data_IF_831972994910
#
_entry.id   IF_831972994910
#
_cell.length_a   1.000
_cell.length_b   1.000
_cell.length_c   1.000
_cell.angle_alpha   90.00
_cell.angle_beta   90.00
_cell.angle_gamma   90.00
#
_symmetry.space_group_name_H-M   'P 1'
#
loop_
_entity.id
_entity.type
_entity.pdbx_description
1 polymer ?
#
# COMPACT_ATOMS: atom_id res chain seq x y z
N UNK A 1 2.91 -3.86 -9.27
CA UNK A 1 1.86 -4.72 -9.85
C UNK A 1 2.12 -5.89 -10.51
N UNK A 2 2.33 -7.04 -10.54
CA UNK A 2 2.79 -8.29 -11.99
C UNK A 2 3.87 -7.52 -12.46
N UNK A 3 4.66 -7.13 -11.22
CA UNK A 3 6.45 -6.66 -11.52
C UNK A 3 6.88 -7.47 -12.32
N UNK A 4 8.08 -7.58 -13.49
CA UNK A 4 9.09 -8.61 -13.88
C UNK A 4 10.00 -8.29 -12.95
N UNK A 5 11.08 -9.82 -12.73
CA UNK A 5 12.13 -9.65 -12.08
C UNK A 5 13.17 -8.86 -12.32
N UNK A 6 13.26 -8.07 -13.89
CA UNK A 6 14.02 -7.75 -14.34
C UNK A 6 13.97 -5.66 -13.89
N UNK A 7 12.49 -5.81 -13.53
CA UNK A 7 12.12 -4.58 -12.96
C UNK A 7 12.30 -4.50 -11.15
N UNK A 8 12.69 -5.77 -10.63
CA UNK A 8 13.08 -5.34 -9.28
C UNK A 8 14.41 -5.55 -9.39
N UNK A 9 14.93 -5.93 -10.06
CA UNK A 9 16.82 -5.59 -9.93
C UNK A 9 16.99 -4.25 -10.59
N UNK A 10 16.40 -3.78 -11.53
CA UNK A 10 16.56 -2.46 -12.11
C UNK A 10 16.01 -1.23 -10.47
N UNK A 11 14.94 -1.28 -10.00
CA UNK A 11 14.64 -0.74 -8.79
C UNK A 11 15.64 -0.78 -7.42
N UNK A 12 15.71 -2.26 -7.25
CA UNK A 12 17.15 -2.00 -6.47
C UNK A 12 18.55 -1.64 -7.14
N UNK A 13 19.07 -1.71 -8.09
CA UNK A 13 19.79 -0.64 -8.53
C UNK A 13 20.05 0.65 -8.51
N UNK A 14 18.58 1.08 -8.52
CA UNK A 14 18.77 2.42 -8.45
C UNK A 14 18.28 3.01 -7.00
N UNK A 15 17.97 2.15 -6.11
CA UNK A 15 18.05 2.90 -4.85
C UNK A 15 16.28 2.97 -4.72
N UNK A 16 15.57 2.48 -5.49
CA UNK A 16 13.98 2.77 -5.25
C UNK A 16 13.58 2.33 -4.02
N UNK A 17 12.37 2.57 -3.69
CA UNK A 17 11.49 2.09 -2.64
C UNK A 17 10.66 1.09 -3.20
N UNK A 18 10.63 -0.51 -2.77
CA UNK A 18 10.01 -1.16 -3.84
C UNK A 18 8.73 -1.17 -2.60
N UNK A 19 7.26 -1.65 -3.14
CA UNK A 19 6.29 -1.87 -2.44
C UNK A 19 5.32 -3.01 -3.17
N UNK A 20 5.73 -3.64 -2.03
CA UNK A 20 4.61 -5.02 -2.34
C UNK A 20 3.65 -5.09 -2.33
N UNK A 21 2.78 -5.87 -3.54
CA UNK A 21 1.37 -5.91 -3.29
C UNK A 21 0.90 -7.30 -3.04
N UNK A 22 1.58 -8.03 -2.54
CA UNK A 22 1.04 -9.17 -2.16
C UNK A 22 1.97 -10.41 -1.72
N UNK A 23 1.71 -10.87 -0.64
CA UNK A 23 2.60 -12.07 0.10
C UNK A 23 3.55 -12.72 -0.84
N UNK A 24 3.24 -13.44 -1.79
CA UNK A 24 4.00 -14.03 -2.64
C UNK A 24 4.84 -13.25 -2.62
N UNK A 25 5.05 -11.89 -3.06
CA UNK A 25 6.40 -11.60 -3.75
C UNK A 25 7.34 -11.38 -2.62
N UNK A 26 6.95 -11.35 -1.42
CA UNK A 26 8.04 -11.74 -0.25
C UNK A 26 9.15 -12.43 -1.13
N UNK A 27 9.07 -13.68 -1.39
CA UNK A 27 9.77 -14.93 -1.93
C UNK A 27 9.77 -14.34 -3.29
N UNK A 28 9.15 -14.01 -4.16
CA UNK A 28 9.50 -13.34 -5.66
C UNK A 28 10.76 -12.24 -5.65
N UNK A 29 10.19 -11.29 -4.65
CA UNK A 29 11.60 -10.42 -4.78
C UNK A 29 13.02 -10.63 -4.20
N UNK A 30 12.90 -11.57 -3.16
CA UNK A 30 14.67 -12.22 -2.75
C UNK A 30 14.83 -13.03 -3.55
N UNK A 31 14.21 -14.06 -4.60
CA UNK A 31 15.09 -14.63 -5.62
C UNK A 31 15.29 -13.38 -6.72
N UNK A 32 14.43 -12.76 -6.75
CA UNK A 32 15.04 -12.28 -8.43
C UNK A 32 16.22 -11.12 -7.80
N UNK A 33 16.51 -10.59 -6.41
CA UNK A 33 17.57 -9.56 -6.33
C UNK A 33 18.64 -10.37 -5.32
N UNK A 34 18.40 -11.30 -4.73
CA UNK A 34 19.15 -12.11 -3.77
C UNK A 34 19.20 -11.82 -2.61
N UNK A 35 18.43 -10.84 -2.12
CA UNK A 35 18.43 -10.04 -0.78
C UNK A 35 16.74 -9.57 -0.72
N UNK A 36 16.75 -9.14 0.73
CA UNK A 36 15.53 -8.35 0.95
C UNK A 36 15.83 -6.37 1.35
N UNK A 37 15.62 -5.78 0.53
CA UNK A 37 16.02 -4.42 0.64
C UNK A 37 15.62 -4.07 2.62
N UNK A 38 16.72 -3.34 2.91
CA UNK A 38 16.34 -2.85 4.74
C UNK A 38 14.82 -1.80 4.77
N UNK A 39 14.68 -0.94 3.72
CA UNK A 39 13.63 -0.30 3.50
C UNK A 39 12.45 -1.19 2.03
N UNK A 40 11.41 -1.16 2.87
CA UNK A 40 10.34 -1.49 2.04
C UNK A 40 8.85 -1.15 2.10
N UNK A 41 8.35 -0.95 1.39
CA UNK A 41 7.26 -1.55 1.92
C UNK A 41 5.79 -1.98 1.19
N UNK A 42 4.92 -2.15 1.72
CA UNK A 42 3.29 -3.22 1.27
C UNK A 42 2.62 -2.94 1.25
N UNK A 43 1.27 -2.58 0.43
CA UNK A 43 0.31 -2.04 -0.11
C UNK A 43 -0.95 -2.84 0.74
N UNK A 44 -1.45 -1.99 1.34
CA UNK A 44 -2.64 -2.36 2.34
C UNK A 44 -3.76 -2.23 1.27
N UNK A 45 -4.73 -3.35 0.93
CA UNK A 45 -6.17 -3.41 0.79
C UNK A 45 -7.47 -3.56 2.08
N UNK A 46 -8.24 -2.58 1.75
CA UNK A 46 -9.01 -2.61 3.64
C UNK A 46 -10.39 -3.66 3.20
N UNK A 47 -10.31 -4.04 2.10
CA UNK A 47 -11.53 -4.37 1.94
C UNK A 47 -12.82 -3.89 1.63
N UNK A 48 -13.78 -4.58 2.35
CA UNK A 48 -15.18 -3.63 1.95
C UNK A 48 -15.61 -2.58 3.18
N UNK A 49 -14.27 -2.82 4.30
CA UNK A 49 -14.47 -1.79 5.76
C UNK A 49 -14.27 -0.44 5.41
N UNK A 50 -13.36 0.07 3.94
CA UNK A 50 -13.08 1.75 3.95
C UNK A 50 -14.47 2.21 3.44
N UNK A 51 -14.71 3.21 3.81
CA UNK A 51 -16.44 4.26 3.57
C UNK A 51 -15.88 5.55 4.08
N UNK A 52 -15.78 6.31 3.31
CA UNK A 52 -16.36 7.68 3.40
C UNK A 52 -17.35 8.49 4.20
N UNK A 53 -18.33 7.48 4.80
CA UNK A 53 -19.60 8.08 5.25
C UNK A 53 -20.59 8.00 4.29
N UNK A 54 -21.92 8.67 5.05
CA UNK A 54 -22.84 8.34 4.23
C UNK A 54 -22.53 9.56 2.71
N UNK A 55 -21.91 8.79 1.54
CA UNK A 55 -22.03 9.30 0.22
C UNK A 55 -23.01 10.12 -0.09
N UNK A 56 -22.41 11.65 -0.39
CA UNK A 56 -23.29 12.32 -1.65
C UNK A 56 -23.48 11.56 -2.73
N UNK A 57 -24.31 11.81 -3.89
CA UNK A 57 -24.27 11.02 -5.04
C UNK A 57 -23.63 11.81 -5.63
N UNK A 58 -22.36 10.44 -6.26
CA UNK A 58 -21.44 11.11 -7.36
C UNK A 58 -20.03 11.32 -6.72
N UNK A 59 -19.86 10.08 -5.51
CA UNK A 59 -18.35 9.60 -5.36
C UNK A 59 -18.52 8.13 -5.38
N UNK A 60 -17.93 8.11 -6.90
CA UNK A 60 -17.14 6.76 -6.61
C UNK A 60 -15.91 6.69 -6.43
N UNK A 61 -15.67 6.13 -5.16
CA UNK A 61 -14.35 5.28 -4.58
C UNK A 61 -14.17 3.96 -5.73
N UNK A 62 -13.46 4.07 -6.20
CA UNK A 62 -13.22 2.65 -7.42
C UNK A 62 -13.79 1.78 -6.85
N UNK A 63 -14.79 1.02 -7.18
CA UNK A 63 -14.84 -0.77 -7.08
C UNK A 63 -15.11 -1.07 -6.15
N UNK A 64 -16.24 -1.69 -5.47
CA UNK A 64 -16.29 -1.61 -3.97
C UNK A 64 -14.67 -2.45 -3.21
N UNK A 65 -14.27 -1.56 -2.37
CA UNK A 65 -12.97 -2.36 -1.80
C UNK A 65 -12.42 -3.64 -1.47
N UNK A 66 -13.67 -4.39 -1.73
CA UNK A 66 -13.12 -5.92 -1.52
C UNK A 66 -13.25 -6.19 -2.58
N UNK A 67 -13.83 -5.72 -4.05
CA UNK A 67 -12.74 -6.16 -5.07
C UNK A 67 -11.58 -5.76 -5.27
N UNK A 68 -11.18 -4.96 -5.18
CA UNK A 68 -9.76 -4.28 -5.50
C UNK A 68 -8.75 -5.42 -5.77
N UNK A 69 -8.05 -6.02 -6.70
CA UNK A 69 -7.04 -6.52 -7.28
C UNK A 69 -5.85 -6.77 -6.94
N UNK A 70 -5.79 -6.00 -6.45
CA UNK A 70 -3.93 -5.37 -5.23
C UNK A 70 -4.42 -5.32 -4.07
N UNK A 71 -3.13 -5.68 -3.49
CA UNK A 71 -2.98 -5.17 -1.98
C UNK A 71 -3.65 -6.10 -0.92
N UNK A 72 -2.90 -6.18 -0.15
CA UNK A 72 -3.26 -7.34 0.99
C UNK A 72 -4.14 -6.47 2.13
N UNK A 73 -4.57 -7.87 2.43
CA UNK A 73 -5.62 -7.43 3.86
C UNK A 73 -4.29 -6.99 4.86
N UNK A 74 -5.04 -6.95 5.63
CA UNK A 74 -4.37 -6.59 7.31
C UNK A 74 -3.34 -7.66 8.21
N UNK A 75 -3.97 -8.87 7.74
CA UNK A 75 -3.20 -10.14 8.28
C UNK A 75 -2.35 -10.49 7.38
N UNK A 76 -2.36 -10.52 6.17
CA UNK A 76 -1.12 -10.88 5.19
C UNK A 76 -0.23 -9.69 5.30
N UNK A 77 -0.55 -8.04 5.51
CA UNK A 77 0.69 -7.36 5.57
C UNK A 77 1.69 -7.57 7.18
N UNK A 78 0.56 -8.00 7.79
CA UNK A 78 1.34 -8.14 9.51
C UNK A 78 2.49 -9.45 9.10
N UNK A 79 1.78 -10.34 8.64
CA UNK A 79 2.80 -11.79 8.06
C UNK A 79 4.00 -11.20 7.39
N UNK A 80 3.56 -10.64 6.29
CA UNK A 80 4.53 -9.73 5.43
C UNK A 80 5.56 -9.15 5.72
N UNK A 81 5.19 -8.42 7.04
CA UNK A 81 6.42 -7.38 7.98
C UNK A 81 7.04 -8.36 8.92
N UNK A 82 6.35 -9.35 9.77
CA UNK A 82 7.45 -10.36 10.10
C UNK A 82 8.39 -11.55 9.40
N UNK A 83 7.51 -11.41 7.90
CA UNK A 83 8.50 -12.23 7.29
C UNK A 83 9.63 -11.34 7.17
N UNK A 84 9.60 -10.27 6.53
CA UNK A 84 10.66 -9.47 5.34
C UNK A 84 11.95 -9.01 7.02
N UNK A 85 11.06 -8.42 7.99
CA UNK A 85 11.81 -8.13 9.27
C UNK A 85 13.16 -9.18 9.36
N UNK A 86 12.15 -10.66 9.43
CA UNK A 86 13.41 -11.95 9.72
C UNK A 86 14.19 -12.09 8.57
N UNK A 87 14.20 -11.50 6.86
CA UNK A 87 15.01 -11.75 5.74
C UNK A 87 15.67 -10.38 5.98
N UNK A 88 15.78 -9.14 6.82
CA UNK A 88 16.89 -8.31 7.15
C UNK A 88 15.78 -6.86 6.94
N UNK A 89 14.69 -6.81 6.62
CA UNK A 89 14.48 -5.44 6.61
C UNK A 89 13.96 -4.97 7.65
N UNK A 90 14.53 -3.41 7.70
CA UNK A 90 14.99 -2.71 9.16
C UNK A 90 13.65 -1.46 9.26
N UNK A 91 13.51 -0.79 8.07
CA UNK A 91 12.26 0.43 7.94
C UNK A 91 10.92 -0.26 6.72
N UNK A 92 10.18 -0.29 7.44
CA UNK A 92 8.64 -0.54 6.92
C UNK A 92 7.66 0.88 6.03
N UNK A 93 6.86 0.30 5.09
CA UNK A 93 6.05 1.29 4.83
C UNK A 93 4.67 0.84 4.38
N UNK A 94 3.98 1.56 4.22
CA UNK A 94 2.74 1.23 3.79
C UNK A 94 2.05 2.21 2.92
N UNK A 95 1.80 1.65 1.66
CA UNK A 95 0.60 2.25 0.66
C UNK A 95 -0.53 1.73 0.50
N UNK A 96 -1.58 2.82 0.01
CA UNK A 96 -2.62 2.73 -0.09
C UNK A 96 -3.38 3.62 -1.65
N UNK A 97 -3.79 2.39 -2.62
CA UNK A 97 -4.83 3.15 -3.85
C UNK A 97 -5.91 2.79 -3.83
N UNK A 98 -6.94 3.59 -3.23
CA UNK A 98 -7.89 2.96 -3.47
C UNK A 98 -9.25 4.42 -4.38
N UNK A 99 -8.28 5.43 -4.81
CA UNK A 99 -9.17 6.18 -5.89
C UNK A 99 -8.65 6.72 -7.28
N UNK A 100 -9.53 6.89 -8.04
CA UNK A 100 -9.22 7.83 -9.14
C UNK A 100 -9.46 8.90 -9.40
N UNK A 101 -8.81 9.90 -10.11
CA UNK A 101 -9.82 11.36 -10.44
C UNK A 101 -10.76 11.29 -9.20
N UNK A 102 -10.53 11.33 -8.09
CA UNK A 102 -11.35 11.84 -7.14
C UNK A 102 -11.65 13.53 -7.52
N UNK A 103 -12.59 14.12 -7.20
CA UNK A 103 -13.10 15.53 -7.18
C UNK A 103 -13.21 16.13 -5.92
N UNK A 104 -13.09 15.40 -4.68
CA UNK A 104 -13.30 15.89 -3.57
C UNK A 104 -12.21 15.42 -2.31
N UNK A 105 -11.84 16.46 -1.60
CA UNK A 105 -10.68 16.75 -0.59
C UNK A 105 -11.16 15.48 0.52
N UNK A 106 -12.23 15.08 1.07
CA UNK A 106 -12.43 14.35 2.48
C UNK A 106 -12.06 12.69 1.95
N UNK A 107 -11.47 12.93 1.07
CA UNK A 107 -11.25 10.79 0.52
C UNK A 107 -9.51 10.74 1.39
N UNK A 108 -8.49 12.37 1.17
CA UNK A 108 -7.27 12.06 1.64
C UNK A 108 -7.52 12.13 3.15
N UNK A 109 -8.02 12.79 3.67
CA UNK A 109 -8.02 12.62 5.48
C UNK A 109 -9.04 11.02 5.64
N UNK A 110 -9.82 11.20 5.29
CA UNK A 110 -10.24 9.40 5.76
C UNK A 110 -9.18 8.29 5.61
N UNK A 111 -8.57 8.41 4.37
CA UNK A 111 -7.33 7.31 3.93
C UNK A 111 -6.08 7.72 5.20
N UNK A 112 -5.89 8.96 4.99
CA UNK A 112 -4.99 9.63 6.16
C UNK A 112 -5.37 8.77 7.73
N UNK A 113 -5.98 8.89 7.99
CA UNK A 113 -6.22 8.30 9.37
C UNK A 113 -7.01 7.03 10.12
N UNK A 114 -7.07 6.26 8.21
CA UNK A 114 -6.93 4.55 8.43
C UNK A 114 -5.69 4.32 8.63
N UNK A 115 -4.52 4.68 7.46
CA UNK A 115 -3.44 3.79 7.54
C UNK A 115 -2.26 4.45 8.79
N UNK A 116 -2.73 6.13 9.24
CA UNK A 116 -2.17 5.97 10.24
C UNK A 116 -2.20 5.00 11.75
N UNK A 117 -3.72 4.33 12.23
CA UNK A 117 -4.19 3.57 13.05
C UNK A 117 -3.80 2.15 12.62
N UNK A 118 -3.57 1.54 11.35
CA UNK A 118 -3.11 0.82 10.64
C UNK A 118 -1.57 0.35 11.30
N UNK A 119 -1.28 1.44 11.07
CA UNK A 119 0.20 1.96 11.34
C UNK A 119 1.02 1.52 12.78
N UNK A 120 0.33 2.60 13.30
CA UNK A 120 0.28 2.22 14.93
C UNK A 120 0.02 0.54 15.35
N UNK A 121 -1.36 -0.07 14.96
CA UNK A 121 -1.52 -1.45 14.96
C UNK A 121 0.01 -2.27 14.80
N UNK A 122 0.03 -2.07 13.82
CA UNK A 122 0.95 -3.28 12.93
C UNK A 122 2.36 -3.17 13.49
N UNK A 123 2.85 -1.77 13.63
CA UNK A 123 3.99 -1.45 14.65
C UNK A 123 3.87 -2.09 16.04
N UNK A 124 2.54 -2.13 16.97
CA UNK A 124 2.66 -2.45 17.90
C UNK A 124 2.67 -4.24 18.11
N UNK A 125 1.83 -4.66 17.11
CA UNK A 125 1.87 -5.94 17.03
C UNK A 125 3.03 -7.03 16.18
N UNK A 126 3.72 -6.49 15.41
CA UNK A 126 5.14 -7.06 14.66
C UNK A 126 6.02 -6.38 15.15
N UNK A 127 6.04 -5.57 15.93
CA UNK A 127 7.38 -5.25 16.67
C UNK A 127 8.45 -4.38 15.30
N UNK A 128 7.86 -4.02 14.16
CA UNK A 128 7.77 -3.09 12.66
C UNK A 128 8.18 -1.71 12.65
N UNK A 129 9.47 -1.39 12.10
CA UNK A 129 9.15 0.42 12.25
C UNK A 129 9.35 1.03 11.50
N UNK A 130 7.68 1.06 11.15
CA UNK A 130 7.14 2.55 10.03
C UNK A 130 7.30 3.37 10.16
N UNK A 131 8.59 3.65 9.06
CA UNK A 131 8.76 4.87 8.68
C UNK A 131 7.78 6.13 7.74
N UNK A 132 7.16 5.28 7.31
CA UNK A 132 6.69 5.85 5.76
C UNK A 132 5.02 5.71 5.78
N UNK A 133 4.14 6.61 5.52
CA UNK A 133 2.58 6.56 4.62
C UNK A 133 3.14 6.56 3.54
N UNK A 134 2.33 5.76 2.07
CA UNK A 134 2.52 6.60 1.25
C UNK A 134 0.85 6.62 0.83
N UNK A 135 0.05 7.84 0.33
CA UNK A 135 -1.28 7.57 0.13
C UNK A 135 -2.06 7.61 -1.18
N UNK A 136 -0.84 7.73 -2.19
CA UNK A 136 -0.78 7.40 -3.80
C UNK A 136 -1.40 9.05 -4.11
N UNK A 137 -1.75 8.68 -5.35
CA UNK A 137 -2.26 9.58 -5.93
C UNK A 137 -3.86 9.97 -6.32
N UNK A 138 -4.59 9.98 -7.40
CA UNK A 138 -5.73 9.79 -7.85
C UNK A 138 -6.76 11.05 -7.62
N UNK A 139 -5.79 12.48 -7.28
CA UNK A 139 -6.46 13.50 -7.31
C UNK A 139 -7.20 13.79 -8.94
N UNK A 140 -8.56 14.14 -8.82
CA UNK A 140 -9.02 14.41 -9.98
C UNK A 140 -8.66 15.95 -10.36
N UNK A 141 -8.81 15.56 -11.55
CA UNK A 141 -8.61 17.27 -12.26
C UNK A 141 -10.43 17.23 -13.46
N UNK A 142 -10.87 18.47 -13.36
CA UNK A 142 -11.95 18.43 -14.42
C UNK A 142 -12.01 18.33 -16.14
N UNK A 143 -12.44 17.62 -16.72
CA UNK A 143 -11.86 17.13 -17.92
C UNK A 143 -13.09 18.13 -19.04
N UNK A 144 -14.07 19.00 -18.05
CA UNK A 144 -14.51 20.21 -18.87
C UNK A 144 -14.31 21.38 -18.34
N UNK A 145 -14.06 22.25 -19.18
CA UNK A 145 -13.89 23.96 -18.37
C UNK A 145 -14.96 23.99 -17.79
N UNK A 146 -15.26 25.03 -16.39
CA UNK A 146 -15.83 25.18 -15.54
C UNK A 146 -16.94 25.92 -16.27
#
# INVERSE_FOLDING_TARGET
NETPAEDYRLAAKLGAVINLDDLTHVDFLERAIGYIPKKIGCRFNPGGTFSLGETREGFQVMDKPGDAKYGMTRAQIAEAFRLLKAKGAEEFGIHAFLASNTLSNEYYPALARMLFRLAAELQQETGCYITFIDLSGGVGIPYRPG
#
